data_IF_422230678579
#
_entry.id   IF_422230678579
#
_cell.length_a   1.000
_cell.length_b   1.000
_cell.length_c   1.000
_cell.angle_alpha   90.00
_cell.angle_beta   90.00
_cell.angle_gamma   90.00
#
_symmetry.space_group_name_H-M   'P 1'
#
loop_
_entity.id
_entity.type
_entity.pdbx_description
1 polymer ?
#
# COMPACT_ATOMS: atom_id res chain seq x y z
N UNK A 1 -19.40 11.37 -15.62
CA UNK A 1 -19.49 12.17 -13.97
C UNK A 1 -20.11 11.07 -13.25
N UNK A 2 -19.70 10.97 -11.99
CA UNK A 2 -20.54 10.64 -10.93
C UNK A 2 -22.33 10.72 -10.86
N UNK A 3 -22.49 11.87 -11.36
CA UNK A 3 -24.43 11.91 -11.05
C UNK A 3 -25.17 11.23 -11.99
N UNK A 4 -24.14 11.05 -13.54
CA UNK A 4 -24.55 9.89 -14.30
C UNK A 4 -23.95 8.44 -14.15
N UNK A 5 -23.32 8.18 -13.56
CA UNK A 5 -23.15 7.11 -13.57
C UNK A 5 -23.18 6.47 -11.93
N UNK A 6 -23.66 6.93 -10.90
CA UNK A 6 -24.34 6.46 -9.73
C UNK A 6 -25.69 5.76 -9.95
N UNK A 7 -26.61 6.24 -10.93
CA UNK A 7 -27.82 5.68 -10.91
C UNK A 7 -27.65 4.95 -11.90
N UNK A 8 -26.44 4.20 -12.66
CA UNK A 8 -26.58 3.07 -13.26
C UNK A 8 -25.78 2.31 -12.19
N UNK A 9 -25.23 2.51 -11.74
CA UNK A 9 -24.87 1.56 -10.74
C UNK A 9 -25.81 1.00 -9.59
N UNK A 10 -26.64 1.74 -9.38
CA UNK A 10 -27.93 1.61 -8.63
C UNK A 10 -28.89 0.29 -9.25
N UNK A 11 -29.08 1.06 -10.25
CA UNK A 11 -30.12 -0.18 -11.45
C UNK A 11 -29.09 -1.16 -11.54
N UNK A 12 -27.96 -1.61 -11.78
CA UNK A 12 -27.19 -2.60 -12.09
C UNK A 12 -27.48 -3.90 -11.13
N UNK A 13 -27.02 -2.96 -9.81
CA UNK A 13 -26.92 -3.68 -8.87
C UNK A 13 -28.49 -4.43 -7.81
N UNK A 14 -29.16 -3.43 -9.00
CA UNK A 14 -30.88 -4.24 -8.36
C UNK A 14 -31.16 -5.21 -9.70
N UNK A 15 -30.64 -5.02 -10.56
CA UNK A 15 -31.13 -5.44 -11.72
C UNK A 15 -30.44 -7.38 -11.38
N UNK A 16 -29.32 -7.47 -11.15
CA UNK A 16 -28.64 -8.66 -10.85
C UNK A 16 -28.62 -8.86 -9.47
N UNK A 17 -29.15 -8.24 -8.64
CA UNK A 17 -29.62 -9.13 -7.23
C UNK A 17 -29.69 -10.06 -7.10
N UNK A 18 -29.28 -11.03 -6.18
CA UNK A 18 -29.15 -12.62 -5.96
C UNK A 18 -28.88 -13.62 -7.11
N UNK A 19 -28.04 -12.57 -8.04
CA UNK A 19 -27.40 -13.76 -9.29
C UNK A 19 -26.16 -13.69 -9.11
N UNK A 20 -25.11 -14.46 -10.07
CA UNK A 20 -24.10 -14.48 -10.53
C UNK A 20 -23.71 -13.84 -12.25
N UNK A 21 -22.89 -12.66 -12.44
CA UNK A 21 -23.13 -12.40 -13.49
C UNK A 21 -21.53 -12.61 -13.99
N UNK A 22 -21.10 -12.42 -15.41
CA UNK A 22 -20.07 -12.36 -16.18
C UNK A 22 -20.00 -10.74 -16.30
N UNK A 23 -18.60 -10.71 -17.17
CA UNK A 23 -17.94 -9.32 -17.56
C UNK A 23 -18.76 -9.05 -18.64
N UNK A 24 -19.40 -9.80 -19.70
CA UNK A 24 -19.74 -9.87 -20.89
C UNK A 24 -21.81 -9.19 -20.23
N UNK A 25 -21.99 -10.23 -19.56
CA UNK A 25 -23.52 -9.46 -18.95
C UNK A 25 -23.38 -8.17 -18.55
N UNK A 26 -22.07 -7.94 -17.72
CA UNK A 26 -22.13 -6.00 -17.35
C UNK A 26 -21.85 -5.16 -18.34
N UNK A 27 -20.98 -6.00 -19.55
CA UNK A 27 -20.79 -4.88 -20.72
C UNK A 27 -21.92 -4.57 -21.52
N UNK A 28 -22.91 -6.05 -21.87
CA UNK A 28 -24.09 -5.52 -22.52
C UNK A 28 -25.25 -4.75 -21.47
N UNK A 29 -25.66 -5.10 -20.39
CA UNK A 29 -26.16 -3.47 -19.29
C UNK A 29 -25.65 -2.62 -18.89
N UNK A 30 -24.11 -2.81 -19.77
CA UNK A 30 -23.84 -0.84 -19.37
C UNK A 30 -24.22 -0.34 -21.04
N UNK A 31 -24.13 -1.37 -22.37
CA UNK A 31 -24.60 -0.28 -23.22
C UNK A 31 -26.17 -0.28 -23.25
N UNK A 32 -26.70 -0.48 -22.84
CA UNK A 32 -28.36 -1.27 -22.60
C UNK A 32 -28.01 0.31 -22.19
N UNK A 33 -28.16 0.30 -20.31
CA UNK A 33 -28.41 1.95 -19.43
C UNK A 33 -27.41 2.88 -20.46
N UNK A 34 -26.76 2.70 -21.10
CA UNK A 34 -26.16 3.98 -21.43
C UNK A 34 -26.40 4.06 -23.53
N UNK A 35 -27.76 3.18 -23.59
CA UNK A 35 -28.18 3.46 -25.56
C UNK A 35 -28.00 4.81 -25.90
N UNK A 36 -27.87 5.68 -25.36
CA UNK A 36 -27.99 7.24 -26.23
C UNK A 36 -26.45 7.39 -26.04
N UNK A 37 -25.28 6.57 -25.30
CA UNK A 37 -24.05 7.12 -25.60
C UNK A 37 -23.37 6.37 -26.06
N UNK A 38 -24.00 5.59 -26.62
CA UNK A 38 -23.02 4.08 -27.84
C UNK A 38 -21.82 4.31 -28.29
N UNK A 39 -21.86 6.01 -29.25
CA UNK A 39 -20.71 5.94 -29.64
C UNK A 39 -19.23 6.58 -28.62
N UNK A 40 -19.71 7.29 -27.20
CA UNK A 40 -18.75 6.86 -26.39
C UNK A 40 -18.36 5.79 -25.79
N UNK A 41 -18.77 4.48 -25.69
CA UNK A 41 -19.21 3.39 -24.94
C UNK A 41 -17.92 2.40 -26.32
N UNK A 42 -18.01 2.50 -27.73
CA UNK A 42 -17.58 2.10 -28.79
C UNK A 42 -15.68 2.85 -28.82
N UNK A 43 -15.96 4.14 -28.12
CA UNK A 43 -14.58 4.43 -28.48
C UNK A 43 -13.39 3.68 -27.52
N UNK A 44 -14.24 3.24 -25.83
CA UNK A 44 -13.51 2.13 -25.29
C UNK A 44 -12.68 1.49 -26.14
N UNK A 45 -11.43 1.35 -25.73
CA UNK A 45 -10.96 -0.12 -26.62
C UNK A 45 -11.32 -1.00 -24.80
N UNK A 46 -12.13 -1.79 -25.52
CA UNK A 46 -12.37 -3.27 -24.13
C UNK A 46 -11.51 -4.05 -24.56
N UNK A 47 -10.95 -4.12 -25.66
CA UNK A 47 -10.14 -5.45 -25.51
C UNK A 47 -8.35 -5.22 -24.35
N UNK A 48 -8.08 -3.94 -24.92
CA UNK A 48 -7.15 -3.57 -23.87
C UNK A 48 -7.45 -3.38 -22.46
N UNK A 49 -8.95 -3.06 -21.80
CA UNK A 49 -9.23 -3.07 -21.28
C UNK A 49 -9.75 -3.88 -19.95
N UNK A 50 -9.99 -5.32 -20.98
CA UNK A 50 -9.77 -6.51 -20.33
C UNK A 50 -9.22 -7.43 -20.06
N UNK A 51 -8.36 -7.54 -21.37
CA UNK A 51 -6.90 -8.71 -21.87
C UNK A 51 -5.92 -8.39 -21.99
N UNK A 52 -5.58 -6.98 -22.32
CA UNK A 52 -3.99 -7.08 -21.79
C UNK A 52 -3.40 -7.05 -20.35
N UNK A 53 -2.15 -7.12 -20.16
CA UNK A 53 -1.69 -6.75 -19.76
C UNK A 53 -0.93 -5.64 -19.17
N UNK A 54 -0.43 -5.41 -18.16
CA UNK A 54 -0.04 -3.83 -17.33
C UNK A 54 -0.71 -3.02 -17.00
N UNK A 55 -0.49 -1.81 -17.13
CA UNK A 55 -1.08 -0.62 -16.54
C UNK A 55 -2.47 -0.05 -17.78
N UNK A 56 -3.45 0.05 -16.93
CA UNK A 56 -4.66 0.52 -17.93
C UNK A 56 -4.31 1.50 -19.04
N UNK A 57 -5.01 1.68 -20.30
CA UNK A 57 -4.61 2.31 -21.34
C UNK A 57 -4.68 3.59 -21.18
N UNK A 58 -5.85 4.13 -20.49
CA UNK A 58 -6.27 5.46 -19.98
C UNK A 58 -5.88 5.45 -18.39
N UNK A 59 -4.88 7.16 -17.79
CA UNK A 59 -4.65 7.19 -16.83
C UNK A 59 -5.78 8.40 -16.32
N UNK A 60 -6.60 7.91 -16.07
CA UNK A 60 -7.86 9.19 -15.29
C UNK A 60 -7.18 9.92 -14.63
N UNK A 61 -7.93 11.28 -14.98
CA UNK A 61 -7.51 12.37 -14.33
C UNK A 61 -7.91 12.62 -12.69
N UNK A 62 -7.32 12.42 -11.55
CA UNK A 62 -7.26 12.56 -10.17
C UNK A 62 -6.70 13.91 -9.69
N UNK A 63 -7.54 14.56 -8.65
CA UNK A 63 -7.35 15.56 -7.81
C UNK A 63 -6.05 14.92 -7.42
N UNK A 64 -4.83 16.12 -7.35
CA UNK A 64 -3.89 15.74 -6.78
C UNK A 64 -3.65 16.90 -5.41
N UNK A 65 -4.79 17.33 -5.32
CA UNK A 65 -4.45 18.52 -4.41
C UNK A 65 -4.12 18.04 -3.16
N UNK A 66 -4.49 16.75 -2.37
CA UNK A 66 -3.99 16.17 -1.16
C UNK A 66 -2.41 15.42 -1.39
N UNK A 67 -2.53 14.77 -2.48
CA UNK A 67 -1.34 14.01 -2.66
C UNK A 67 -0.37 15.04 -3.00
N UNK A 68 -0.21 16.04 -3.31
CA UNK A 68 0.57 17.47 -3.67
C UNK A 68 1.78 17.68 -2.11
N UNK A 69 0.50 17.55 -1.11
CA UNK A 69 1.54 18.12 0.19
C UNK A 69 2.29 16.61 0.56
N UNK A 70 2.21 15.54 0.37
CA UNK A 70 2.64 14.44 0.51
C UNK A 70 3.97 14.36 -0.34
N UNK A 71 3.81 14.77 -1.48
CA UNK A 71 4.69 14.38 -2.69
C UNK A 71 5.74 15.54 -2.02
N UNK A 72 5.80 16.84 -1.80
CA UNK A 72 6.22 18.06 -1.49
C UNK A 72 7.17 17.74 -0.22
N UNK A 73 6.61 17.12 0.94
CA UNK A 73 7.36 16.57 2.33
C UNK A 73 8.06 15.63 1.78
N UNK A 74 7.73 14.78 1.04
CA UNK A 74 8.76 13.21 0.50
C UNK A 74 10.05 13.65 -0.25
N UNK A 75 9.91 14.90 -0.64
CA UNK A 75 11.07 15.37 -1.42
C UNK A 75 11.91 15.96 -0.83
N UNK A 76 11.29 16.57 0.31
CA UNK A 76 12.18 17.40 0.96
C UNK A 76 12.81 16.58 2.10
N UNK A 77 12.35 15.46 2.68
CA UNK A 77 12.97 13.90 3.20
C UNK A 77 13.90 13.42 2.67
N UNK A 78 13.81 12.93 1.06
CA UNK A 78 14.70 12.61 0.38
C UNK A 78 15.97 13.23 -0.10
N UNK A 79 15.33 14.55 -0.38
CA UNK A 79 16.86 15.10 -0.21
C UNK A 79 17.92 15.68 0.78
N UNK A 80 19.31 14.66 0.75
CA UNK A 80 20.08 14.59 1.13
C UNK A 80 20.76 16.21 1.64
N UNK A 81 20.66 16.78 1.14
CA UNK A 81 21.28 18.35 1.17
C UNK A 81 20.17 19.12 2.18
N UNK A 82 18.78 18.75 2.64
CA UNK A 82 18.13 19.06 3.52
C UNK A 82 18.49 18.76 4.95
N UNK A 83 18.87 20.76 5.52
CA UNK A 83 19.06 20.33 7.00
C UNK A 83 18.31 19.77 8.22
N UNK A 84 18.70 19.14 9.14
CA UNK A 84 17.81 18.61 10.01
C UNK A 84 17.07 19.41 11.02
N UNK A 85 16.90 20.67 10.98
CA UNK A 85 16.42 21.83 11.30
C UNK A 85 15.37 22.39 10.76
N UNK A 86 15.01 21.66 9.73
CA UNK A 86 14.00 22.48 8.12
C UNK A 86 13.10 21.27 9.10
N UNK A 87 12.92 20.66 9.27
CA UNK A 87 11.75 19.37 9.80
C UNK A 87 11.21 19.88 10.89
N UNK A 88 9.96 19.93 11.08
CA UNK A 88 8.89 20.02 12.52
C UNK A 88 8.19 19.04 12.49
N UNK A 89 7.56 18.84 13.85
CA UNK A 89 6.69 18.04 14.13
C UNK A 89 5.47 18.10 13.49
N UNK A 90 4.68 20.00 13.12
CA UNK A 90 4.10 19.78 12.81
C UNK A 90 3.92 20.09 11.25
N UNK A 91 4.69 19.58 10.06
CA UNK A 91 4.80 18.99 9.49
C UNK A 91 3.42 18.14 8.78
N UNK A 92 3.42 17.34 9.77
CA UNK A 92 2.14 16.18 9.46
C UNK A 92 1.31 16.75 10.53
N UNK A 93 0.96 17.40 10.56
CA UNK A 93 -0.45 18.03 12.16
C UNK A 93 -1.47 18.05 11.33
N UNK A 94 -1.02 18.80 9.75
CA UNK A 94 -2.85 18.87 9.03
C UNK A 94 -3.00 17.82 7.99
N UNK A 95 -2.00 16.74 8.23
CA UNK A 95 -2.20 15.51 7.25
C UNK A 95 -3.38 14.53 8.11
N UNK A 96 -4.22 13.85 7.33
CA UNK A 96 -5.01 12.89 7.63
C UNK A 96 -4.50 12.01 8.04
N UNK A 97 -4.71 10.67 7.96
CA UNK A 97 -4.09 9.43 8.56
C UNK A 97 -3.99 9.04 6.84
N UNK A 98 -4.68 8.92 5.76
CA UNK A 98 -3.95 8.79 4.50
C UNK A 98 -3.06 9.02 3.78
N UNK A 99 -3.22 10.53 4.12
CA UNK A 99 -1.75 11.67 3.65
C UNK A 99 -0.69 10.91 4.39
N UNK A 100 -0.79 10.80 5.99
CA UNK A 100 0.80 10.10 6.43
C UNK A 100 0.44 8.77 5.93
N UNK A 101 -0.16 7.86 5.65
CA UNK A 101 0.44 6.24 4.69
C UNK A 101 0.95 6.90 3.46
N UNK A 102 0.13 7.80 2.21
CA UNK A 102 0.91 8.06 1.41
C UNK A 102 2.00 8.59 1.57
N UNK A 103 2.55 9.37 2.28
CA UNK A 103 3.88 10.09 2.60
C UNK A 103 5.09 9.10 2.88
N UNK A 104 4.48 8.44 3.77
CA UNK A 104 5.40 7.31 4.32
C UNK A 104 5.30 6.05 2.81
N UNK A 105 4.61 6.04 2.11
CA UNK A 105 4.64 5.41 0.96
C UNK A 105 5.19 5.56 -0.43
N UNK A 106 5.38 6.93 -0.45
CA UNK A 106 6.08 7.43 -1.21
C UNK A 106 7.54 7.95 -0.76
N UNK A 107 8.07 8.07 0.25
CA UNK A 107 9.19 7.55 1.05
C UNK A 107 9.51 6.17 0.80
N UNK A 108 9.21 5.03 0.85
CA UNK A 108 9.22 3.93 0.78
C UNK A 108 9.98 3.71 -0.98
N UNK A 109 9.59 4.63 -1.91
CA UNK A 109 9.78 4.50 -3.25
C UNK A 109 11.22 4.77 -3.88
N UNK A 110 11.30 6.09 -2.74
CA UNK A 110 12.80 6.67 -2.66
C UNK A 110 13.81 5.05 -2.32
N UNK A 111 15.46 6.37 -2.58
CA UNK A 111 16.18 5.34 -1.83
C UNK A 111 16.41 5.11 0.04
N UNK A 112 17.00 4.26 0.34
CA UNK A 112 16.63 4.03 1.86
C UNK A 112 17.12 5.36 2.17
N UNK A 113 16.32 5.72 3.16
CA UNK A 113 17.13 7.03 4.18
C UNK A 113 18.00 6.83 5.04
N UNK A 114 19.02 7.65 5.34
CA UNK A 114 19.95 7.44 6.42
C UNK A 114 19.51 6.92 8.01
N UNK A 115 20.29 6.30 8.41
CA UNK A 115 19.52 5.56 9.89
C UNK A 115 19.34 7.36 10.62
N UNK A 116 20.30 8.17 10.42
CA UNK A 116 19.96 9.41 11.41
C UNK A 116 19.09 10.16 10.96
N UNK A 117 18.39 10.45 9.94
CA UNK A 117 17.11 10.69 9.27
C UNK A 117 16.08 9.73 9.75
N UNK A 118 16.48 8.39 9.53
CA UNK A 118 15.06 7.77 10.56
C UNK A 118 14.59 8.35 11.83
N UNK A 119 15.79 7.80 12.57
CA UNK A 119 15.80 8.65 13.78
C UNK A 119 15.44 9.81 14.04
N UNK A 120 15.49 10.80 13.51
CA UNK A 120 14.85 12.14 13.24
C UNK A 120 13.46 12.09 13.37
N UNK A 121 13.20 11.11 12.12
CA UNK A 121 11.86 10.88 11.48
C UNK A 121 10.74 10.36 12.71
N UNK A 122 11.29 9.56 13.62
CA UNK A 122 10.60 8.88 14.77
C UNK A 122 10.51 9.76 15.78
N UNK A 123 11.63 10.42 15.75
CA UNK A 123 11.15 11.20 17.28
C UNK A 123 10.39 12.12 16.82
N UNK A 124 10.32 13.29 16.10
CA UNK A 124 9.89 14.01 15.14
C UNK A 124 8.21 14.02 15.44
N UNK A 125 8.05 12.69 14.42
CA UNK A 125 6.45 12.12 14.49
C UNK A 125 5.53 11.06 15.35
N UNK A 126 6.85 10.97 16.23
CA UNK A 126 6.33 9.67 17.35
C UNK A 126 6.01 8.75 17.11
N UNK A 127 6.71 8.01 15.75
CA UNK A 127 6.27 6.66 14.77
C UNK A 127 5.90 5.68 16.27
N UNK A 128 6.36 5.73 17.30
CA UNK A 128 6.94 4.64 17.56
C UNK A 128 5.27 4.27 18.59
N UNK A 129 4.93 5.33 19.16
CA UNK A 129 3.56 5.46 19.44
C UNK A 129 2.24 5.41 18.94
N UNK A 130 2.73 5.25 17.42
CA UNK A 130 1.34 5.60 16.44
C UNK A 130 0.55 3.73 16.45
N UNK A 131 -0.88 4.29 16.91
CA UNK A 131 -1.77 2.83 16.74
C UNK A 131 -2.32 2.46 15.45
N UNK A 132 -2.10 3.11 14.55
CA UNK A 132 -2.59 2.44 13.12
C UNK A 132 -1.59 2.32 13.03
N UNK A 133 -1.96 0.52 12.85
CA UNK A 133 -1.56 -0.54 11.04
C UNK A 133 -0.81 -0.41 10.55
N UNK A 134 -1.59 0.58 9.55
CA UNK A 134 -0.80 0.55 8.29
C UNK A 134 0.33 1.89 8.00
N UNK A 135 -0.11 3.35 8.81
CA UNK A 135 1.31 3.77 9.38
C UNK A 135 2.41 3.12 9.79
N UNK A 136 2.03 1.96 11.15
CA UNK A 136 3.23 1.91 11.47
C UNK A 136 4.26 0.73 10.56
N UNK A 137 2.85 -0.10 9.65
CA UNK A 137 3.51 -0.99 9.22
C UNK A 137 4.36 -0.46 8.11
N UNK A 138 4.20 1.16 7.46
CA UNK A 138 5.03 1.50 6.55
C UNK A 138 6.19 2.22 7.21
N UNK A 139 6.08 2.44 8.64
CA UNK A 139 7.26 3.06 9.36
C UNK A 139 8.36 1.57 8.68
N UNK A 140 8.03 0.45 9.78
CA UNK A 140 8.56 -0.50 10.16
C UNK A 140 9.57 -1.00 8.60
N UNK A 141 8.79 -0.99 7.31
CA UNK A 141 9.22 -1.48 6.36
C UNK A 141 10.66 -0.03 5.56
N UNK A 142 10.53 1.22 6.01
CA UNK A 142 11.28 1.98 6.03
C UNK A 142 13.09 2.03 6.96
N UNK A 143 12.85 1.49 8.58
CA UNK A 143 13.86 1.42 8.98
C UNK A 143 14.13 -0.28 8.67
N UNK A 144 13.60 -1.48 8.08
CA UNK A 144 13.87 -2.42 7.71
C UNK A 144 14.71 -2.61 6.56
N UNK A 145 14.57 -1.82 5.33
CA UNK A 145 15.17 -0.91 4.45
C UNK A 145 16.38 -0.02 4.39
N UNK A 146 16.11 0.57 5.26
CA UNK A 146 17.38 1.39 6.31
C UNK A 146 18.39 0.31 7.00
N UNK A 147 18.18 -0.92 7.23
CA UNK A 147 18.79 -1.72 8.13
C UNK A 147 18.74 -1.09 9.67
N UNK A 148 17.60 -0.44 10.16
CA UNK A 148 18.02 0.27 11.06
C UNK A 148 18.08 -0.60 12.15
N UNK A 149 18.82 -0.94 13.21
CA UNK A 149 18.74 -2.10 14.27
C UNK A 149 17.55 -1.81 15.00
N UNK A 150 17.32 -0.48 15.98
CA UNK A 150 16.10 -0.36 16.76
C UNK A 150 15.04 -0.29 16.44
N UNK A 151 14.70 -0.49 14.97
CA UNK A 151 13.08 -1.30 14.45
C UNK A 151 13.13 -2.52 14.92
N UNK A 152 14.16 -3.49 15.23
CA UNK A 152 14.00 -4.89 15.31
C UNK A 152 12.62 -5.32 16.47
N UNK A 153 12.87 -4.73 17.71
CA UNK A 153 11.29 -5.27 18.63
C UNK A 153 10.77 -5.00 18.07
N UNK A 154 10.35 -3.89 17.13
CA UNK A 154 8.72 -2.78 16.43
C UNK A 154 8.19 -3.90 15.64
N UNK A 155 9.51 -4.18 14.55
CA UNK A 155 8.76 -5.52 13.49
C UNK A 155 8.57 -6.37 14.34
N UNK A 156 8.89 -7.13 15.37
CA UNK A 156 8.65 -8.54 15.82
C UNK A 156 7.63 -8.52 16.64
N UNK A 157 7.09 -7.36 17.59
CA UNK A 157 5.94 -6.99 18.14
C UNK A 157 4.93 -7.14 17.32
N UNK A 158 5.01 -6.31 16.48
CA UNK A 158 3.85 -6.14 15.12
C UNK A 158 3.51 -7.76 14.41
N UNK A 159 4.51 -8.30 14.16
CA UNK A 159 4.32 -9.74 13.54
C UNK A 159 3.40 -10.52 14.36
N UNK A 160 3.55 -10.75 15.22
CA UNK A 160 3.35 -11.56 16.72
C UNK A 160 2.01 -10.93 16.71
N UNK A 161 1.68 -9.71 16.86
CA UNK A 161 0.35 -9.44 16.97
C UNK A 161 -0.70 -9.21 15.47
N UNK A 162 0.04 -9.21 14.08
CA UNK A 162 -1.04 -9.13 13.32
C UNK A 162 -0.67 -10.19 12.28
N UNK A 163 -1.30 -10.71 11.94
CA UNK A 163 -1.38 -12.53 11.12
C UNK A 163 -1.73 -11.67 9.41
N UNK A 164 -2.01 -10.22 9.32
CA UNK A 164 -3.21 -10.12 7.47
C UNK A 164 -1.16 -10.13 6.75
N UNK A 165 -1.62 -10.91 5.55
CA UNK A 165 -0.61 -11.54 4.77
C UNK A 165 0.08 -10.38 4.04
N UNK A 166 -0.80 -8.80 3.65
CA UNK A 166 -0.77 -7.02 3.33
C UNK A 166 0.54 -6.98 4.16
N UNK A 167 0.49 -7.52 5.34
CA UNK A 167 1.97 -6.89 6.14
C UNK A 167 2.64 -7.70 6.76
N UNK A 168 2.46 -9.10 6.78
CA UNK A 168 3.23 -10.39 7.47
C UNK A 168 4.08 -10.69 6.04
N UNK A 169 4.11 -10.86 5.00
CA UNK A 169 4.69 -11.07 3.37
C UNK A 169 5.33 -9.61 3.35
N UNK A 170 5.17 -8.58 3.12
CA UNK A 170 6.67 -7.65 2.98
C UNK A 170 7.18 -7.83 4.68
N UNK A 171 6.86 -7.99 5.76
CA UNK A 171 8.19 -7.28 6.71
C UNK A 171 8.81 -8.97 6.58
N UNK A 172 8.47 -9.77 6.58
CA UNK A 172 9.80 -11.22 6.64
C UNK A 172 9.70 -10.71 5.23
N UNK A 173 9.78 -10.41 3.78
CA UNK A 173 10.85 -10.66 2.78
C UNK A 173 11.78 -9.11 2.93
N UNK A 174 11.45 -7.94 3.54
CA UNK A 174 12.36 -7.26 3.82
C UNK A 174 13.23 -7.75 4.94
N UNK A 175 12.92 -8.13 5.99
CA UNK A 175 13.22 -8.93 6.51
C UNK A 175 14.43 -9.89 6.53
N UNK A 176 14.17 -10.69 5.54
CA UNK A 176 15.10 -12.12 4.82
C UNK A 176 15.86 -11.11 3.87
N UNK A 177 15.81 -10.10 3.26
CA UNK A 177 16.82 -9.53 1.94
C UNK A 177 17.86 -8.90 3.43
N UNK A 178 17.80 -8.51 4.85
CA UNK A 178 18.58 -8.40 5.42
C UNK A 178 19.87 -9.36 6.48
N UNK A 179 20.62 -10.08 5.28
CA UNK A 179 21.28 -10.96 5.61
C UNK A 179 21.97 -11.50 6.87
N UNK A 180 22.07 -10.29 7.66
CA UNK A 180 22.31 -10.58 9.11
C UNK A 180 21.32 -10.73 9.95
N UNK A 181 20.14 -11.28 9.81
CA UNK A 181 18.77 -11.35 10.48
C UNK A 181 17.85 -12.49 9.91
N UNK A 182 18.47 -13.20 8.82
CA UNK A 182 18.21 -14.29 8.15
C UNK A 182 17.56 -15.33 9.63
N UNK A 183 18.73 -15.70 10.03
CA UNK A 183 18.45 -16.88 11.14
C UNK A 183 17.01 -16.59 12.50
N UNK A 184 16.95 -15.13 12.62
CA UNK A 184 16.28 -14.65 13.04
C UNK A 184 15.45 -14.66 12.58
N UNK A 185 15.05 -14.25 11.62
CA UNK A 185 13.75 -14.38 10.35
C UNK A 185 13.41 -15.82 10.25
N UNK A 186 14.16 -16.73 10.18
CA UNK A 186 13.53 -18.05 10.37
C UNK A 186 12.86 -18.75 11.68
N UNK A 187 13.70 -18.58 12.64
CA UNK A 187 13.11 -18.45 13.99
C UNK A 187 11.71 -18.05 14.09
N UNK A 188 11.64 -16.53 14.42
CA UNK A 188 10.43 -15.91 14.01
C UNK A 188 8.87 -16.23 13.00
N UNK A 189 9.48 -16.82 12.12
CA UNK A 189 8.95 -17.11 11.03
C UNK A 189 8.45 -19.11 11.76
N UNK A 190 9.27 -19.88 12.15
CA UNK A 190 8.74 -21.05 12.82
C UNK A 190 7.63 -21.15 13.85
N UNK A 191 8.00 -19.71 14.48
CA UNK A 191 7.55 -19.37 15.74
C UNK A 191 6.08 -18.99 15.64
N UNK A 192 6.26 -18.33 14.60
CA UNK A 192 5.10 -17.50 13.73
C UNK A 192 3.74 -18.62 13.21
N UNK A 193 4.10 -19.56 12.92
CA UNK A 193 3.87 -20.13 11.64
C UNK A 193 2.48 -21.10 12.46
N UNK A 194 1.30 -20.84 12.00
CA UNK A 194 0.51 -21.96 12.85
C UNK A 194 0.65 -23.40 12.36
N UNK A 195 0.12 -24.37 13.07
CA UNK A 195 0.42 -25.42 13.14
C UNK A 195 -0.65 -26.00 12.20
N UNK A 196 -1.60 -25.39 11.16
CA UNK A 196 -2.41 -26.16 10.29
C UNK A 196 -2.00 -25.21 8.82
N UNK A 197 -2.14 -25.37 7.59
CA UNK A 197 -1.43 -25.10 6.73
C UNK A 197 -2.44 -23.72 5.93
N UNK A 198 -2.11 -22.12 7.26
CA UNK A 198 -2.72 -21.61 6.71
C UNK A 198 -2.30 -20.70 5.48
N UNK A 199 -2.59 -20.81 4.68
CA UNK A 199 -2.26 -19.92 3.08
C UNK A 199 -1.05 -18.79 3.58
N UNK A 200 -1.83 -17.72 4.34
CA UNK A 200 -1.01 -16.97 4.52
C UNK A 200 0.62 -17.17 4.82
N UNK A 201 0.98 -18.48 5.80
CA UNK A 201 2.29 -18.36 6.07
C UNK A 201 3.18 -19.13 4.44
N UNK A 202 2.32 -20.56 3.87
CA UNK A 202 2.44 -21.01 2.37
C UNK A 202 3.40 -20.26 1.69
N UNK A 203 2.21 -18.98 1.21
CA UNK A 203 2.60 -17.55 0.41
C UNK A 203 3.63 -16.65 0.96
N UNK A 204 3.71 -16.93 2.29
CA UNK A 204 5.33 -16.01 2.71
C UNK A 204 6.85 -17.23 2.63
N UNK A 205 6.46 -18.55 2.90
CA UNK A 205 7.83 -19.30 2.70
C UNK A 205 7.91 -19.25 1.22
N UNK A 206 7.21 -19.47 0.27
CA UNK A 206 7.16 -19.56 -0.73
C UNK A 206 8.50 -18.02 -1.29
N UNK A 207 7.77 -16.97 -1.04
CA UNK A 207 8.06 -15.39 -1.28
C UNK A 207 9.64 -15.48 -0.57
N UNK A 208 10.18 -16.34 0.56
CA UNK A 208 11.33 -16.03 1.17
C UNK A 208 12.36 -17.39 0.66
N UNK A 209 11.96 -18.49 0.13
CA UNK A 209 12.51 -19.55 -0.41
C UNK A 209 12.81 -20.52 0.74
N UNK A 210 11.89 -20.29 1.01
CA UNK A 210 11.83 -21.27 3.02
C UNK A 210 11.21 -22.74 2.38
N UNK A 211 11.98 -23.39 2.29
CA UNK A 211 11.40 -25.15 1.63
C UNK A 211 11.04 -25.88 2.95
#
# INVERSE_FOLDING_TARGET
>A
GPEAFEPFLLSYIEKYKFQSVDTWQWKTYLYNYFKDKTDILNSVDWDAWFHLPGMPPVLPSYSRALAMQCEQLCAKWADPATAPESFSSDDMASFNPMQRSLFLSLLQKEKPLPTDRLQLLTSLYKMEEVGNAEIKFSWLRLGLRAKWEPIMPHVCCFLRTYGRMKFVCPLFRDLHAWEEKRKMTQELFDELKPTDDACCYTQAAQGLELS
#
